data_IF_933841326158
#
_entry.id   IF_933841326158
#
_cell.length_a   1.000
_cell.length_b   1.000
_cell.length_c   1.000
_cell.angle_alpha   90.00
_cell.angle_beta   90.00
_cell.angle_gamma   90.00
#
_symmetry.space_group_name_H-M   'P 1'
#
loop_
_entity.id
_entity.type
_entity.pdbx_description
1 polymer ?
#
# COMPACT_ATOMS: atom_id res chain seq x y z
N UNK A 1 -15.45 -32.43 -21.17
CA UNK A 1 -15.78 -33.63 -21.74
C UNK A 1 -16.97 -34.28 -21.89
N UNK A 2 -17.89 -33.78 -21.11
CA UNK A 2 -19.58 -33.78 -21.67
C UNK A 2 -20.03 -33.61 -22.80
N UNK A 3 -19.28 -31.87 -23.06
CA UNK A 3 -19.90 -31.24 -24.27
C UNK A 3 -18.77 -32.13 -25.68
N UNK A 4 -17.99 -32.30 -25.86
CA UNK A 4 -17.16 -32.74 -26.85
C UNK A 4 -17.90 -34.03 -27.26
N UNK A 5 -18.36 -35.11 -26.23
CA UNK A 5 -19.27 -36.04 -26.23
C UNK A 5 -20.43 -35.89 -27.75
N UNK A 6 -21.18 -34.54 -27.21
CA UNK A 6 -22.22 -34.34 -27.91
C UNK A 6 -22.14 -33.67 -29.35
N UNK A 7 -20.82 -32.86 -29.10
CA UNK A 7 -20.48 -32.46 -30.68
C UNK A 7 -20.32 -33.65 -31.98
N UNK A 8 -19.23 -35.32 -31.21
CA UNK A 8 -19.22 -36.01 -31.78
C UNK A 8 -20.25 -37.23 -31.98
N UNK A 9 -21.75 -36.60 -31.91
CA UNK A 9 -22.59 -37.77 -32.16
C UNK A 9 -22.77 -38.75 -31.35
N UNK A 10 -21.83 -39.35 -30.36
CA UNK A 10 -21.65 -39.92 -29.40
C UNK A 10 -23.15 -40.77 -28.26
N UNK A 11 -22.89 -41.65 -28.06
CA UNK A 11 -24.53 -41.91 -26.86
C UNK A 11 -24.20 -41.74 -25.47
N UNK A 12 -24.88 -40.56 -24.81
CA UNK A 12 -24.51 -40.57 -23.94
C UNK A 12 -23.98 -41.34 -22.81
N UNK A 13 -22.95 -41.36 -22.00
CA UNK A 13 -22.51 -42.01 -21.01
C UNK A 13 -22.53 -41.26 -19.69
N UNK A 14 -23.00 -42.28 -18.70
CA UNK A 14 -22.82 -41.92 -17.07
C UNK A 14 -21.31 -41.60 -17.00
N UNK A 15 -20.96 -40.73 -15.92
CA UNK A 15 -19.90 -40.41 -15.39
C UNK A 15 -19.38 -41.56 -14.70
N UNK A 16 -19.78 -42.54 -14.39
CA UNK A 16 -19.23 -43.60 -14.02
C UNK A 16 -18.67 -44.35 -15.05
N UNK A 17 -19.74 -45.16 -16.20
CA UNK A 17 -19.38 -45.69 -17.27
C UNK A 17 -17.59 -44.63 -18.33
N UNK A 18 -17.81 -43.45 -17.89
CA UNK A 18 -16.51 -42.51 -18.48
C UNK A 18 -15.35 -43.25 -17.88
N UNK A 19 -15.11 -43.29 -16.82
CA UNK A 19 -14.35 -43.74 -15.66
C UNK A 19 -13.68 -45.09 -15.60
N UNK A 20 -14.68 -45.84 -16.51
CA UNK A 20 -14.62 -46.95 -16.60
C UNK A 20 -13.63 -47.44 -17.90
N UNK A 21 -14.24 -46.49 -18.75
CA UNK A 21 -13.53 -46.44 -20.58
C UNK A 21 -11.92 -45.71 -20.26
N UNK A 22 -11.99 -45.17 -19.27
CA UNK A 22 -10.61 -44.38 -19.20
C UNK A 22 -9.71 -45.82 -18.71
N UNK A 23 -10.09 -46.29 -17.34
CA UNK A 23 -9.26 -46.86 -17.07
C UNK A 23 -8.83 -48.45 -17.46
N UNK A 24 -9.77 -48.68 -18.30
CA UNK A 24 -9.46 -49.96 -19.63
C UNK A 24 -8.49 -49.00 -20.26
N UNK A 25 -8.52 -47.98 -20.82
CA UNK A 25 -7.60 -47.32 -22.15
C UNK A 25 -6.48 -46.94 -21.30
N UNK A 26 -5.80 -46.71 -20.48
CA UNK A 26 -4.84 -46.60 -19.77
C UNK A 26 -4.48 -48.36 -19.57
N UNK A 27 -4.74 -49.46 -18.78
CA UNK A 27 -4.63 -50.60 -18.94
C UNK A 27 -3.97 -51.40 -20.59
N UNK A 28 -4.75 -51.25 -21.50
CA UNK A 28 -4.51 -50.97 -22.88
C UNK A 28 -3.54 -50.28 -23.59
N UNK A 29 -3.11 -48.85 -22.61
CA UNK A 29 -2.15 -48.32 -23.48
C UNK A 29 -0.51 -48.88 -22.87
N UNK A 30 -0.66 -49.41 -21.51
CA UNK A 30 0.28 -49.70 -20.45
C UNK A 30 0.79 -51.03 -20.94
N UNK A 31 -0.13 -51.84 -21.67
CA UNK A 31 0.13 -53.01 -22.43
C UNK A 31 0.69 -53.24 -23.62
N UNK A 32 0.91 -51.49 -24.31
CA UNK A 32 0.94 -51.46 -25.59
C UNK A 32 0.11 -51.80 -26.86
N UNK A 33 -0.66 -52.29 -26.41
CA UNK A 33 -2.15 -52.74 -27.04
C UNK A 33 -2.75 -51.17 -28.08
N UNK A 34 -2.61 -50.00 -27.68
CA UNK A 34 -2.80 -49.27 -28.34
C UNK A 34 -1.78 -48.27 -27.92
N UNK A 35 -1.64 -47.22 -29.07
CA UNK A 35 -0.29 -46.05 -28.75
C UNK A 35 -1.03 -44.72 -27.84
N UNK A 36 -0.01 -44.63 -26.86
CA UNK A 36 -0.85 -43.88 -25.93
C UNK A 36 -0.85 -42.39 -26.76
N UNK A 37 -1.50 -41.55 -26.57
CA UNK A 37 -2.02 -40.26 -26.81
C UNK A 37 -0.66 -39.30 -27.24
N UNK A 38 -0.11 -39.15 -27.94
CA UNK A 38 1.15 -38.17 -28.08
C UNK A 38 0.45 -37.16 -27.30
N UNK A 39 1.11 -36.73 -26.17
CA UNK A 39 0.75 -35.65 -25.27
C UNK A 39 -0.80 -34.54 -26.05
N UNK A 40 -1.77 -34.89 -25.11
CA UNK A 40 -2.66 -33.71 -25.00
C UNK A 40 -2.47 -32.74 -24.76
N UNK A 41 -1.58 -31.80 -25.64
CA UNK A 41 -1.62 -30.22 -25.10
C UNK A 41 -3.07 -30.22 -24.40
N UNK A 42 -3.33 -29.74 -23.11
CA UNK A 42 -4.98 -29.18 -23.09
C UNK A 42 -4.62 -27.90 -23.33
N UNK A 43 -5.02 -27.28 -24.48
CA UNK A 43 -5.39 -26.34 -25.07
C UNK A 43 -5.61 -25.28 -23.52
N UNK A 44 -4.17 -24.58 -23.36
CA UNK A 44 -4.43 -23.39 -22.63
C UNK A 44 -5.86 -22.65 -22.20
N UNK A 45 -6.91 -23.15 -21.95
CA UNK A 45 -7.96 -22.33 -21.98
C UNK A 45 -8.20 -21.23 -21.33
N UNK A 46 -7.24 -19.93 -22.25
CA UNK A 46 -7.40 -18.95 -21.42
C UNK A 46 -8.82 -17.63 -22.23
N UNK A 47 -9.69 -17.16 -20.73
CA UNK A 47 -10.79 -16.54 -20.99
C UNK A 47 -10.37 -15.40 -20.82
N UNK A 48 -10.30 -14.32 -21.59
CA UNK A 48 -10.62 -12.58 -21.56
C UNK A 48 -11.65 -12.17 -21.75
N UNK A 49 -12.46 -11.50 -20.68
CA UNK A 49 -13.83 -10.76 -20.74
C UNK A 49 -13.30 -9.48 -20.43
N UNK A 50 -14.21 -8.38 -21.07
CA UNK A 50 -14.08 -7.31 -21.07
C UNK A 50 -15.03 -6.25 -21.24
N UNK A 51 -15.55 -5.68 -19.22
CA UNK A 51 -16.62 -4.73 -18.85
C UNK A 51 -16.38 -3.45 -19.37
N UNK A 52 -17.13 -2.82 -20.68
CA UNK A 52 -16.93 -1.24 -20.76
C UNK A 52 -17.25 0.05 -20.13
N UNK A 53 -18.33 -0.81 -19.09
CA UNK A 53 -19.09 -0.28 -18.18
C UNK A 53 -18.10 0.48 -16.99
N UNK A 54 -17.24 -0.48 -16.76
CA UNK A 54 -16.59 -0.68 -15.33
C UNK A 54 -15.35 -0.18 -16.00
N UNK A 55 -14.86 -0.36 -17.03
CA UNK A 55 -13.69 -0.06 -17.52
C UNK A 55 -12.59 -1.39 -17.21
N UNK A 56 -12.96 -2.62 -16.95
CA UNK A 56 -12.34 -3.96 -16.37
C UNK A 56 -12.02 -4.70 -17.51
N UNK A 57 -10.91 -5.61 -17.45
CA UNK A 57 -10.92 -6.76 -17.97
C UNK A 57 -10.42 -7.75 -16.77
N UNK A 58 -11.16 -8.90 -17.32
CA UNK A 58 -10.95 -10.32 -16.49
C UNK A 58 -10.34 -11.24 -17.25
N UNK A 59 -9.18 -11.95 -16.84
CA UNK A 59 -8.66 -13.19 -17.44
C UNK A 59 -8.73 -13.88 -16.42
N UNK A 60 -8.72 -15.10 -17.16
CA UNK A 60 -9.60 -16.48 -16.23
C UNK A 60 -8.10 -17.38 -16.92
N UNK A 61 -7.21 -17.93 -16.55
CA UNK A 61 -6.31 -19.28 -17.09
C UNK A 61 -5.21 -19.91 -15.63
N UNK A 62 -4.82 -20.86 -16.55
CA UNK A 62 -4.13 -22.20 -15.78
C UNK A 62 -2.34 -21.33 -15.61
N UNK A 63 -1.57 -20.80 -14.40
CA UNK A 63 -0.32 -20.38 -14.77
C UNK A 63 0.48 -21.34 -14.01
N UNK A 64 1.80 -20.78 -14.11
CA UNK A 64 2.68 -21.76 -13.34
C UNK A 64 3.82 -20.68 -12.37
N UNK A 65 3.76 -20.17 -11.43
CA UNK A 65 4.46 -19.52 -10.48
C UNK A 65 4.57 -20.13 -9.18
N UNK A 66 5.95 -19.43 -8.42
CA UNK A 66 6.16 -20.40 -7.19
C UNK A 66 5.21 -19.65 -6.47
N UNK A 67 4.94 -20.63 -5.11
CA UNK A 67 3.90 -20.62 -4.54
C UNK A 67 3.85 -19.19 -3.42
N UNK A 68 5.45 -18.88 -3.04
CA UNK A 68 5.35 -17.66 -2.57
C UNK A 68 5.01 -16.38 -3.46
N UNK A 69 4.70 -16.28 -4.53
CA UNK A 69 4.50 -14.79 -5.91
C UNK A 69 3.00 -15.44 -5.73
N UNK A 70 2.26 -16.41 -5.25
CA UNK A 70 1.02 -16.37 -5.96
C UNK A 70 0.17 -14.90 -5.35
N UNK A 71 0.29 -14.54 -4.26
CA UNK A 71 -0.28 -12.97 -3.78
C UNK A 71 0.43 -11.88 -3.96
N UNK A 72 1.44 -11.88 -4.67
CA UNK A 72 1.96 -10.59 -5.68
C UNK A 72 1.69 -10.36 -6.54
N UNK A 73 0.71 -8.84 -6.58
CA UNK A 73 0.57 -7.82 -7.23
C UNK A 73 0.96 -8.37 -9.17
N UNK A 74 2.89 -8.11 -9.31
CA UNK A 74 2.79 -7.51 -10.43
C UNK A 74 3.36 -9.05 -11.01
N UNK A 75 3.63 -10.26 -10.30
CA UNK A 75 3.92 -11.21 -10.80
C UNK A 75 2.26 -11.80 -11.58
N UNK A 76 0.96 -11.54 -10.89
CA UNK A 76 -0.22 -12.22 -11.35
C UNK A 76 -0.12 -11.18 -12.66
N UNK A 77 -0.29 -10.22 -12.88
CA UNK A 77 -0.55 -9.20 -13.60
C UNK A 77 0.36 -9.79 -15.13
N UNK A 78 1.47 -9.99 -14.94
CA UNK A 78 3.23 -10.50 -16.06
C UNK A 78 2.43 -11.43 -15.77
N UNK A 79 1.91 -12.48 -15.47
CA UNK A 79 1.56 -14.28 -15.43
C UNK A 79 0.45 -13.79 -16.31
N UNK A 80 -0.60 -13.15 -16.34
CA UNK A 80 -1.67 -13.51 -17.05
C UNK A 80 -1.71 -12.37 -18.48
N UNK A 81 -0.01 -11.47 -18.38
CA UNK A 81 -0.21 -10.67 -19.84
C UNK A 81 0.03 -9.27 -19.99
N UNK A 82 -0.11 -8.62 -18.51
CA UNK A 82 -0.49 -7.54 -18.35
C UNK A 82 0.81 -6.61 -17.83
N UNK A 83 1.13 -5.43 -18.24
CA UNK A 83 2.24 -4.49 -18.11
C UNK A 83 1.94 -4.54 -15.97
N UNK A 84 2.65 -4.30 -15.33
CA UNK A 84 2.63 -3.57 -14.28
C UNK A 84 2.58 -2.17 -14.45
N UNK A 85 2.90 -1.50 -15.51
CA UNK A 85 3.31 0.07 -15.88
C UNK A 85 2.09 0.11 -15.93
N UNK A 86 0.58 -0.37 -16.95
CA UNK A 86 -0.07 -0.03 -17.59
C UNK A 86 -1.33 -0.22 -16.99
N UNK A 87 -1.73 -1.32 -16.42
CA UNK A 87 -2.51 -2.10 -15.55
C UNK A 87 -1.94 -2.49 -13.92
N UNK A 88 -3.42 -2.12 -13.32
CA UNK A 88 -3.66 -1.61 -11.49
C UNK A 88 -4.56 -3.83 -11.92
N UNK A 89 -4.35 -4.16 -10.36
CA UNK A 89 -4.99 -5.70 -10.04
C UNK A 89 -6.06 -5.25 -9.08
N UNK A 90 -7.43 -5.45 -9.76
CA UNK A 90 -8.23 -4.93 -8.67
C UNK A 90 -8.76 -6.06 -8.10
N UNK A 91 -8.96 -7.07 -8.23
CA UNK A 91 -9.03 -8.62 -7.15
C UNK A 91 -8.28 -9.91 -8.15
N UNK A 92 -7.75 -10.62 -7.47
CA UNK A 92 -7.63 -11.97 -7.74
C UNK A 92 -8.27 -13.06 -7.25
N UNK A 93 -8.49 -14.67 -7.81
CA UNK A 93 -8.97 -15.72 -7.15
C UNK A 93 -8.13 -16.76 -7.83
N UNK A 94 -7.31 -17.41 -7.10
CA UNK A 94 -5.93 -18.61 -7.41
C UNK A 94 -6.69 -19.47 -6.70
N UNK A 95 -6.80 -20.48 -7.69
CA UNK A 95 -7.26 -21.86 -6.81
C UNK A 95 -5.67 -22.92 -7.56
N UNK A 96 -5.23 -23.97 -6.16
CA UNK A 96 -3.75 -24.64 -6.28
C UNK A 96 -4.06 -25.98 -6.49
N UNK A 97 -3.81 -26.57 -7.64
CA UNK A 97 -3.89 -28.11 -7.43
C UNK A 97 -2.39 -28.88 -8.14
N UNK A 98 -2.21 -30.18 -7.58
CA UNK A 98 -1.22 -30.77 -8.25
C UNK A 98 -1.68 -31.91 -9.15
N UNK A 99 -0.60 -31.71 -10.23
CA UNK A 99 -0.32 -32.82 -11.52
C UNK A 99 0.69 -33.99 -11.25
N UNK A 100 0.41 -34.41 -10.82
CA UNK A 100 1.84 -36.01 -11.43
C UNK A 100 2.03 -36.07 -12.64
N UNK A 101 3.65 -35.56 -12.71
CA UNK A 101 3.93 -35.77 -14.35
C UNK A 101 5.40 -36.80 -13.81
N UNK A 102 6.07 -37.56 -15.44
CA UNK A 102 7.03 -38.41 -15.12
C UNK A 102 8.16 -37.80 -14.05
N UNK A 103 8.43 -36.83 -14.23
CA UNK A 103 9.17 -36.03 -13.63
C UNK A 103 9.22 -35.27 -12.41
N UNK A 104 7.96 -36.11 -11.97
CA UNK A 104 7.61 -35.44 -10.51
C UNK A 104 6.62 -34.87 -10.45
N UNK A 105 5.80 -34.13 -9.18
CA UNK A 105 4.60 -33.31 -9.02
C UNK A 105 4.92 -32.13 -9.48
N UNK A 106 4.13 -31.34 -10.81
CA UNK A 106 3.75 -30.11 -10.91
C UNK A 106 2.47 -29.26 -10.68
N UNK A 107 2.75 -28.38 -9.78
CA UNK A 107 1.89 -27.56 -8.81
C UNK A 107 1.78 -26.52 -9.55
N UNK A 108 -0.17 -26.55 -10.33
CA UNK A 108 -0.45 -25.79 -11.16
C UNK A 108 -1.56 -24.57 -10.32
N UNK A 109 -1.64 -23.34 -11.19
CA UNK A 109 -2.55 -22.65 -10.01
C UNK A 109 -3.58 -22.31 -11.23
N UNK A 110 -5.35 -22.20 -10.96
CA UNK A 110 -6.05 -21.71 -11.94
C UNK A 110 -6.11 -20.57 -10.91
N UNK A 111 -5.86 -19.04 -12.16
CA UNK A 111 -6.07 -17.63 -12.00
C UNK A 111 -7.25 -17.19 -11.94
N UNK A 112 -7.76 -16.22 -11.70
CA UNK A 112 -8.69 -15.77 -12.47
C UNK A 112 -8.37 -14.47 -11.68
N UNK A 113 -7.89 -13.12 -12.63
CA UNK A 113 -7.54 -11.78 -12.07
C UNK A 113 -8.63 -10.63 -12.85
N UNK A 114 -9.29 -9.80 -12.18
CA UNK A 114 -9.46 -8.30 -12.79
C UNK A 114 -8.43 -7.13 -13.07
N UNK A 115 -8.65 -6.88 -13.84
CA UNK A 115 -7.47 -5.41 -14.09
C UNK A 115 -8.58 -4.19 -14.88
N UNK A 116 -7.43 -3.20 -14.35
CA UNK A 116 -8.12 -2.08 -15.31
C UNK A 116 -6.81 -1.69 -15.87
N UNK A 117 -6.97 -0.58 -16.83
CA UNK A 117 -5.74 0.10 -16.97
C UNK A 117 -5.43 1.21 -16.16
N UNK A 118 -4.45 1.42 -15.82
CA UNK A 118 -3.85 2.37 -15.07
C UNK A 118 -4.40 4.06 -15.18
N UNK A 119 -4.34 4.72 -14.16
CA UNK A 119 -5.02 6.25 -14.27
C UNK A 119 -4.09 6.95 -14.59
N UNK A 120 -4.26 8.15 -14.87
CA UNK A 120 -2.80 9.12 -14.04
C UNK A 120 -3.20 9.36 -12.70
N UNK A 121 -4.14 9.20 -11.62
CA UNK A 121 -4.67 8.79 -10.57
C UNK A 121 -3.94 7.68 -9.88
N UNK A 122 -3.19 6.47 -10.32
CA UNK A 122 -2.93 5.59 -9.95
C UNK A 122 -1.31 5.74 -9.32
N UNK A 123 -0.84 6.62 -8.60
CA UNK A 123 0.50 7.35 -8.57
C UNK A 123 0.64 6.17 -7.17
N UNK A 124 1.94 5.20 -7.77
CA UNK A 124 2.35 4.36 -6.39
C UNK A 124 3.24 5.11 -5.80
N UNK A 125 3.51 4.79 -4.52
CA UNK A 125 4.72 5.20 -3.85
C UNK A 125 6.05 5.45 -3.99
N UNK A 126 6.35 4.33 -5.02
CA UNK A 126 7.11 4.16 -5.90
C UNK A 126 7.51 5.31 -7.27
N UNK A 127 6.22 5.53 -7.70
CA UNK A 127 6.66 6.61 -8.53
C UNK A 127 6.89 7.53 -8.17
N UNK A 128 6.19 8.11 -6.67
CA UNK A 128 6.66 9.57 -6.02
C UNK A 128 7.87 9.52 -5.53
N UNK A 129 8.83 8.60 -5.65
CA UNK A 129 9.61 8.30 -4.84
C UNK A 129 10.66 8.49 -6.24
N UNK A 130 10.85 7.97 -6.85
CA UNK A 130 11.45 7.71 -8.63
C UNK A 130 10.88 9.27 -8.90
N UNK A 131 9.90 9.78 -9.15
CA UNK A 131 9.75 11.73 -8.79
C UNK A 131 10.45 12.57 -8.77
N UNK A 132 10.87 12.15 -6.73
CA UNK A 132 11.20 13.18 -6.48
C UNK A 132 12.64 12.73 -6.56
N UNK A 133 13.48 11.24 -6.63
CA UNK A 133 14.85 11.08 -6.88
C UNK A 133 15.27 11.97 -8.32
N UNK A 134 14.34 12.00 -9.45
CA UNK A 134 14.74 12.21 -10.10
C UNK A 134 15.02 13.51 -10.61
N UNK A 135 14.39 14.54 -9.71
CA UNK A 135 14.52 16.28 -9.23
C UNK A 135 15.61 16.16 -8.73
N UNK A 136 16.47 15.40 -8.21
CA UNK A 136 17.71 15.18 -7.16
C UNK A 136 18.68 15.43 -7.90
N UNK A 137 19.07 16.61 -9.21
CA UNK A 137 20.75 16.72 -9.52
C UNK A 137 21.46 16.46 -7.97
N UNK A 138 21.81 15.47 -7.17
CA UNK A 138 22.52 15.39 -5.68
C UNK A 138 23.31 14.99 -5.75
N UNK A 139 24.67 15.61 -5.85
CA UNK A 139 25.54 15.77 -5.50
C UNK A 139 25.11 15.78 -3.50
N UNK A 140 24.46 15.69 -3.07
CA UNK A 140 24.03 16.04 -1.41
C UNK A 140 24.35 15.02 -0.53
N UNK A 141 25.24 14.65 0.29
CA UNK A 141 25.46 14.03 1.09
C UNK A 141 24.38 13.67 1.62
N UNK A 142 24.34 11.97 1.16
CA UNK A 142 23.18 11.45 2.07
C UNK A 142 23.87 11.10 3.61
N UNK A 143 23.05 11.75 4.51
CA UNK A 143 23.63 11.74 5.68
C UNK A 143 22.44 10.49 6.27
N UNK A 144 23.75 9.25 6.06
CA UNK A 144 22.86 7.72 6.69
C UNK A 144 23.08 8.03 8.17
N UNK A 145 22.47 8.25 9.19
CA UNK A 145 22.79 8.41 10.75
C UNK A 145 23.14 9.54 11.10
N UNK A 146 22.37 10.59 11.18
CA UNK A 146 23.04 12.35 11.51
C UNK A 146 24.28 11.53 12.84
N UNK A 147 25.45 12.05 12.61
CA UNK A 147 26.84 11.77 13.64
C UNK A 147 26.34 13.28 14.75
N UNK A 148 25.07 13.21 14.97
CA UNK A 148 25.31 14.05 16.07
C UNK A 148 26.48 14.17 17.31
N UNK A 149 27.12 14.96 17.28
CA UNK A 149 28.34 14.43 18.56
C UNK A 149 27.49 14.25 19.65
N UNK A 150 27.62 12.94 20.52
CA UNK A 150 27.05 12.65 21.31
C UNK A 150 27.56 13.43 22.88
N UNK A 151 28.43 14.01 22.38
CA UNK A 151 29.16 14.69 23.21
C UNK A 151 28.72 16.23 24.29
N UNK A 152 27.94 16.92 23.86
CA UNK A 152 27.43 18.20 24.07
C UNK A 152 26.20 18.05 24.57
N UNK A 153 25.71 17.50 25.02
CA UNK A 153 24.07 17.50 25.51
C UNK A 153 24.39 16.54 26.75
N UNK A 154 24.46 17.42 27.99
CA UNK A 154 24.15 17.14 29.24
C UNK A 154 22.79 16.22 29.22
N UNK A 155 21.97 16.08 28.64
CA UNK A 155 21.04 15.08 28.78
C UNK A 155 20.69 14.04 27.96
N UNK A 156 19.95 12.48 28.41
CA UNK A 156 19.47 11.92 27.61
C UNK A 156 18.02 11.40 27.15
N UNK A 157 17.21 12.57 27.52
CA UNK A 157 16.19 12.30 27.64
C UNK A 157 15.27 12.76 25.89
N UNK A 158 14.43 12.36 25.55
CA UNK A 158 13.74 12.73 24.17
C UNK A 158 12.17 12.92 25.17
N UNK A 159 11.80 14.10 24.25
CA UNK A 159 10.23 14.19 23.98
C UNK A 159 9.59 13.59 23.05
N UNK A 160 8.85 12.63 23.05
CA UNK A 160 7.98 12.39 21.85
C UNK A 160 6.71 12.76 21.89
N UNK A 161 6.01 13.73 20.57
CA UNK A 161 5.18 14.39 20.33
C UNK A 161 4.42 13.36 19.46
N UNK A 162 3.30 12.84 19.50
CA UNK A 162 2.05 12.23 18.40
C UNK A 162 1.34 12.98 18.39
N UNK A 163 0.93 13.10 17.12
CA UNK A 163 0.06 13.79 15.95
C UNK A 163 -0.70 12.49 14.95
N UNK A 164 -2.13 12.73 15.49
CA UNK A 164 -2.77 11.30 14.44
C UNK A 164 -4.22 11.88 14.48
N UNK A 165 -4.88 11.43 13.76
CA UNK A 165 -6.42 11.89 13.42
C UNK A 165 -6.90 13.31 13.46
N UNK A 166 -6.13 14.19 12.99
CA UNK A 166 -6.04 15.34 12.80
C UNK A 166 -7.25 15.98 11.83
N UNK A 167 -7.09 15.25 10.86
CA UNK A 167 -8.41 15.20 9.82
C UNK A 167 -8.73 16.89 9.58
N UNK A 168 -7.19 17.06 8.57
CA UNK A 168 -7.58 18.96 7.96
C UNK A 168 -8.63 18.70 6.76
N UNK A 169 -9.59 19.26 6.96
CA UNK A 169 -10.71 19.41 6.17
C UNK A 169 -11.66 18.74 6.26
N UNK A 170 -11.81 18.17 7.81
CA UNK A 170 -13.13 17.27 8.09
C UNK A 170 -14.19 18.54 7.86
N UNK A 171 -15.52 18.54 7.71
CA UNK A 171 -16.31 19.19 7.98
C UNK A 171 -17.00 18.85 8.50
N UNK A 172 -17.86 19.02 10.46
CA UNK A 172 -18.59 18.55 11.45
C UNK A 172 -19.30 19.65 11.87
N UNK A 173 -20.90 19.68 11.84
CA UNK A 173 -21.98 20.82 12.21
C UNK A 173 -22.15 19.84 13.42
N UNK A 174 -21.82 20.89 14.53
CA UNK A 174 -21.78 20.27 15.85
C UNK A 174 -23.66 20.48 16.38
N UNK A 175 -24.79 20.65 15.64
CA UNK A 175 -25.66 19.83 16.44
C UNK A 175 -26.28 18.40 15.48
N UNK A 176 -25.52 18.15 14.89
CA UNK A 176 -25.32 17.16 14.42
C UNK A 176 -24.85 15.92 14.86
N UNK A 177 -23.35 16.55 14.83
CA UNK A 177 -22.09 15.67 15.67
C UNK A 177 -21.62 15.79 17.05
N UNK A 178 -22.39 16.94 17.58
CA UNK A 178 -21.97 17.50 18.79
C UNK A 178 -20.82 18.23 19.02
N UNK A 179 -20.23 19.01 17.85
CA UNK A 179 -19.08 19.76 17.87
C UNK A 179 -18.68 19.64 16.53
N UNK A 180 -18.61 21.47 15.94
CA UNK A 180 -17.96 21.76 15.02
C UNK A 180 -16.90 21.86 14.89
N UNK A 181 -16.31 21.43 14.02
CA UNK A 181 -15.17 21.13 13.18
C UNK A 181 -15.32 21.79 12.01
N UNK A 182 -13.59 22.46 11.47
CA UNK A 182 -13.31 22.63 10.04
C UNK A 182 -11.91 22.71 10.01
N UNK A 183 -10.90 23.09 8.83
CA UNK A 183 -9.62 23.12 9.15
C UNK A 183 -8.95 24.24 9.86
N UNK A 184 -9.96 25.57 10.55
CA UNK A 184 -9.73 26.62 11.33
C UNK A 184 -9.40 25.54 12.80
N UNK A 185 -10.26 25.16 13.11
CA UNK A 185 -10.23 24.56 14.20
C UNK A 185 -9.69 23.47 14.74
N UNK A 186 -9.65 22.94 13.22
CA UNK A 186 -8.15 21.97 13.85
C UNK A 186 -7.14 22.45 13.63
N UNK A 187 -6.31 22.90 13.21
CA UNK A 187 -5.28 24.29 13.19
C UNK A 187 -5.04 24.74 14.56
N UNK A 188 -6.26 25.55 14.86
CA UNK A 188 -6.27 26.38 16.62
C UNK A 188 -6.11 25.07 18.03
N UNK A 189 -6.52 23.65 17.52
CA UNK A 189 -6.58 22.16 18.42
C UNK A 189 -4.79 22.35 18.44
N UNK A 190 -4.17 22.10 17.30
CA UNK A 190 -2.58 21.60 17.61
C UNK A 190 -1.69 22.73 17.83
N UNK A 191 -1.95 23.88 17.27
CA UNK A 191 -1.79 25.01 18.09
C UNK A 191 -1.44 25.21 19.42
N UNK A 192 -3.27 25.02 20.13
CA UNK A 192 -3.06 24.81 21.43
C UNK A 192 -2.23 23.83 22.31
N UNK A 193 -2.38 22.65 21.86
CA UNK A 193 -1.98 21.33 21.90
C UNK A 193 -0.32 21.75 22.05
N UNK A 194 0.71 22.02 21.66
CA UNK A 194 1.94 22.55 21.09
C UNK A 194 2.24 23.65 22.29
N UNK A 195 0.85 24.28 22.01
CA UNK A 195 1.24 25.31 23.37
C UNK A 195 1.64 24.90 25.00
N UNK A 196 0.55 23.48 24.86
CA UNK A 196 0.68 23.27 26.38
C UNK A 196 1.53 22.49 26.60
N UNK A 197 2.18 21.39 25.56
CA UNK A 197 3.40 20.88 25.41
C UNK A 197 3.97 21.65 25.88
N UNK A 198 5.26 22.46 25.50
CA UNK A 198 6.00 23.72 25.35
C UNK A 198 6.17 24.14 27.07
N UNK A 199 4.83 24.31 27.15
CA UNK A 199 4.55 24.92 28.68
C UNK A 199 5.11 24.52 29.61
N UNK A 200 4.60 22.96 29.30
CA UNK A 200 5.04 21.61 30.15
C UNK A 200 6.25 21.47 30.20
N UNK A 201 7.09 21.77 29.22
CA UNK A 201 8.48 21.46 29.28
C UNK A 201 9.49 22.44 29.29
N UNK A 202 8.88 24.03 29.84
CA UNK A 202 9.68 24.85 30.05
C UNK A 202 11.07 24.51 31.04
N UNK A 203 12.27 24.93 31.03
CA UNK A 203 13.00 24.48 31.44
C UNK A 203 13.77 23.10 31.53
N UNK A 204 12.96 22.30 30.65
CA UNK A 204 13.74 20.97 30.37
C UNK A 204 14.86 21.00 29.20
N UNK A 205 15.33 20.33 28.96
CA UNK A 205 16.47 19.83 27.97
C UNK A 205 16.18 18.52 27.18
N UNK A 206 16.24 18.46 25.99
CA UNK A 206 15.83 17.16 25.54
C UNK A 206 17.71 16.89 24.16
N UNK A 207 17.58 15.49 24.60
CA UNK A 207 18.82 15.02 23.55
C UNK A 207 18.47 15.86 22.09
N UNK A 208 16.72 15.29 21.65
CA UNK A 208 15.63 14.88 20.41
C UNK A 208 14.35 15.09 21.07
N UNK A 209 13.33 15.66 19.56
CA UNK A 209 12.27 15.80 20.04
C UNK A 209 11.80 14.74 18.93
N UNK A 210 11.28 13.60 18.91
CA UNK A 210 10.73 12.50 18.08
C UNK A 210 9.01 13.47 17.65
N UNK A 211 8.49 14.00 16.48
CA UNK A 211 7.45 14.53 16.27
C UNK A 211 7.27 13.14 15.13
N UNK A 212 5.98 11.97 15.85
CA UNK A 212 5.19 11.25 14.85
C UNK A 212 4.27 11.93 14.38
N UNK A 213 4.39 11.73 13.11
CA UNK A 213 2.62 11.97 12.49
C UNK A 213 1.83 10.80 11.95
N UNK A 214 0.78 9.98 12.98
CA UNK A 214 0.61 8.87 12.50
C UNK A 214 -0.52 8.73 11.77
N UNK A 215 -1.00 9.20 10.80
CA UNK A 215 -2.08 9.40 9.87
C UNK A 215 -3.08 9.81 10.31
N UNK A 216 -4.03 9.94 8.97
CA UNK A 216 -5.12 10.83 9.06
C UNK A 216 -4.84 12.27 9.33
N UNK A 217 -3.94 12.31 8.96
CA UNK A 217 -3.98 14.13 8.59
C UNK A 217 -4.33 14.77 8.02
N UNK A 218 -4.82 14.23 6.82
CA UNK A 218 -5.98 15.17 5.24
C UNK A 218 -6.99 13.35 5.87
N UNK A 219 -7.70 14.67 5.80
CA UNK A 219 -9.90 13.79 5.82
C UNK A 219 -9.65 13.13 4.98
N UNK A 220 -9.03 13.78 3.35
CA UNK A 220 -9.00 12.94 1.73
C UNK A 220 -8.05 12.29 1.53
N UNK A 221 -7.83 11.03 0.75
CA UNK A 221 -6.80 11.34 -0.09
C UNK A 221 -6.76 11.44 -1.36
N UNK A 222 -7.89 12.34 -2.34
CA UNK A 222 -7.95 12.53 -3.46
C UNK A 222 -8.88 13.54 -4.07
N UNK A 223 -9.17 14.69 -4.82
CA UNK A 223 -10.25 14.99 -5.26
C UNK A 223 -11.74 14.54 -5.44
N UNK A 224 -11.64 13.46 -5.59
CA UNK A 224 -13.16 13.20 -5.31
C UNK A 224 -14.06 13.02 -3.71
N UNK A 225 -13.36 13.52 -2.82
CA UNK A 225 -13.14 13.92 -1.63
C UNK A 225 -13.38 12.10 -1.08
N UNK A 226 -12.33 11.47 -1.08
CA UNK A 226 -13.19 9.82 -1.11
C UNK A 226 -11.43 9.73 0.22
N UNK A 227 -11.64 8.74 1.14
CA UNK A 227 -10.96 8.08 2.04
C UNK A 227 -10.48 7.22 0.40
N UNK A 228 -8.57 6.84 1.51
CA UNK A 228 -7.86 5.57 0.36
C UNK A 228 -8.65 4.69 -0.22
N UNK A 229 -9.81 3.95 -0.05
CA UNK A 229 -10.38 3.03 0.12
C UNK A 229 -11.73 3.03 -0.86
N UNK A 230 -12.35 4.62 -0.76
CA UNK A 230 -12.86 5.40 -1.83
C UNK A 230 -14.29 5.36 -1.26
N UNK A 231 -14.51 5.93 0.70
CA UNK A 231 -15.63 6.24 0.61
C UNK A 231 -15.53 7.51 1.31
N UNK A 232 -16.44 8.33 0.93
CA UNK A 232 -16.81 9.54 0.43
C UNK A 232 -17.20 10.16 1.73
N UNK A 233 -16.13 11.21 1.87
CA UNK A 233 -16.26 12.50 3.33
C UNK A 233 -16.99 13.68 2.95
N UNK A 234 -17.32 14.21 4.05
CA UNK A 234 -17.82 15.48 3.81
C UNK A 234 -16.52 16.33 4.15
N UNK A 235 -16.60 17.52 3.35
CA UNK A 235 -14.99 18.49 3.70
C UNK A 235 -15.87 19.90 3.57
N UNK A 236 -14.88 20.33 4.06
CA UNK A 236 -14.59 22.05 4.54
C UNK A 236 -14.07 22.94 3.34
N UNK A 237 -13.22 22.05 2.75
CA UNK A 237 -12.45 22.79 1.58
C UNK A 237 -12.33 21.81 0.40
N UNK A 238 -11.42 22.40 -0.51
CA UNK A 238 -10.89 21.77 -1.46
C UNK A 238 -9.55 20.76 -1.56
N UNK A 239 -9.50 19.61 -1.76
CA UNK A 239 -8.04 18.98 -1.78
C UNK A 239 -6.65 19.98 -1.37
N UNK A 240 -7.17 21.10 -2.87
CA UNK A 240 -5.10 21.35 -2.55
C UNK A 240 -5.38 22.62 -1.44
N UNK A 241 -6.36 23.15 -1.30
CA UNK A 241 -5.91 23.83 -0.09
C UNK A 241 -6.26 23.36 1.47
N UNK A 242 -6.55 22.09 1.73
CA UNK A 242 -6.51 21.16 2.56
C UNK A 242 -4.61 21.21 2.29
N UNK A 243 -4.50 20.91 1.33
CA UNK A 243 -2.97 20.19 1.30
C UNK A 243 -1.72 21.72 1.85
N UNK A 244 -1.82 22.08 1.08
CA UNK A 244 -1.12 23.62 1.52
C UNK A 244 -1.64 24.45 2.93
N UNK A 245 -2.75 24.22 3.41
CA UNK A 245 -3.08 24.42 5.11
C UNK A 245 -2.25 23.36 5.78
N UNK A 246 -2.22 22.19 5.52
CA UNK A 246 -1.25 21.06 6.43
C UNK A 246 0.16 20.96 6.50
N UNK A 247 0.73 21.14 4.25
CA UNK A 247 2.03 21.64 4.31
C UNK A 247 2.62 23.05 5.70
N UNK A 248 1.64 23.99 5.19
CA UNK A 248 1.99 25.15 6.05
C UNK A 248 2.43 24.68 7.72
N UNK A 249 1.30 24.00 8.37
CA UNK A 249 0.97 23.91 9.24
C UNK A 249 2.20 22.97 10.39
N UNK A 250 2.67 21.98 9.30
CA UNK A 250 3.62 21.33 9.98
C UNK A 250 4.72 21.73 9.59
N UNK A 251 5.48 21.98 8.79
CA UNK A 251 6.66 22.76 8.39
C UNK A 251 6.77 24.16 9.70
N UNK A 252 5.40 25.08 10.33
CA UNK A 252 5.73 25.79 11.23
C UNK A 252 5.73 24.98 12.56
N UNK A 253 5.25 24.02 12.81
CA UNK A 253 5.81 23.30 14.08
C UNK A 253 6.94 22.66 13.97
N UNK A 254 7.11 22.11 12.92
CA UNK A 254 8.54 21.43 12.69
C UNK A 254 9.79 22.88 12.94
N UNK A 255 9.80 23.86 12.32
CA UNK A 255 10.02 24.73 12.80
C UNK A 255 10.18 24.88 14.46
N UNK A 256 9.49 25.59 14.85
CA UNK A 256 9.04 25.39 16.63
C UNK A 256 9.85 24.70 17.09
N UNK A 257 9.36 23.45 17.03
CA UNK A 257 10.22 22.20 17.90
C UNK A 257 11.69 22.42 17.68
N UNK A 258 12.25 22.97 16.33
CA UNK A 258 13.31 22.77 16.03
C UNK A 258 14.26 23.80 16.77
N UNK A 259 14.18 24.81 17.36
CA UNK A 259 14.12 25.97 18.22
C UNK A 259 14.39 25.40 19.61
N UNK A 260 13.58 24.15 20.15
CA UNK A 260 14.17 23.35 21.73
C UNK A 260 14.97 21.99 21.16
N UNK A 261 14.99 21.66 20.26
CA UNK A 261 15.73 20.67 19.94
C UNK A 261 15.67 19.75 18.44
N UNK A 262 17.17 19.47 18.39
CA UNK A 262 17.03 18.56 16.93
C UNK A 262 15.68 17.63 16.47
N UNK A 263 15.25 17.33 15.73
CA UNK A 263 13.83 17.56 15.20
C UNK A 263 13.80 16.04 14.73
N UNK A 264 13.36 14.50 14.67
CA UNK A 264 13.12 13.25 14.28
C UNK A 264 11.75 13.20 13.79
N UNK A 265 11.02 13.80 12.42
CA UNK A 265 9.74 13.15 11.87
C UNK A 265 9.95 11.59 11.62
N UNK A 266 8.80 11.49 12.36
CA UNK A 266 8.52 9.49 11.70
C UNK A 266 7.12 9.97 11.03
N UNK A 267 7.23 9.53 10.02
CA UNK A 267 5.77 9.76 8.77
C UNK A 267 4.95 8.30 9.25
N UNK A 268 3.83 7.95 9.67
CA UNK A 268 2.82 6.50 9.15
C UNK A 268 1.94 6.98 8.61
N UNK A 269 1.53 6.77 7.65
CA UNK A 269 0.17 6.81 6.63
C UNK A 269 -0.76 6.34 7.35
N UNK A 270 -2.12 7.13 7.08
CA UNK A 270 -3.80 6.84 7.81
C UNK A 270 -4.26 5.60 6.56
N UNK A 271 -5.55 5.60 7.17
CA UNK A 271 -6.32 4.90 6.08
C UNK A 271 -7.27 5.94 5.16
N UNK A 272 -7.62 7.11 5.75
CA UNK A 272 -7.96 8.45 5.28
C UNK A 272 -7.61 9.00 4.37
N UNK A 273 -5.80 9.26 4.16
CA UNK A 273 -5.22 9.89 3.30
C UNK A 273 -3.75 8.99 2.85
N UNK A 274 -3.36 8.03 2.81
CA UNK A 274 -2.65 7.35 2.49
C UNK A 274 -1.62 7.63 1.26
N UNK A 275 -1.94 8.34 0.49
CA UNK A 275 -1.42 8.78 -0.47
C UNK A 275 -0.83 10.21 -0.34
N UNK A 276 -1.97 10.93 -0.05
CA UNK A 276 -1.84 12.71 0.10
C UNK A 276 -0.68 12.81 1.20
N UNK A 277 -0.85 11.77 2.25
CA UNK A 277 -0.40 11.95 3.87
C UNK A 277 1.66 11.78 2.95
N UNK A 278 1.42 10.24 2.57
CA UNK A 278 3.22 10.08 2.02
C UNK A 278 3.67 11.40 1.14
N UNK A 279 2.64 12.01 0.35
CA UNK A 279 3.42 12.94 -0.96
C UNK A 279 3.71 14.60 0.45
N UNK A 280 2.53 14.52 1.61
CA UNK A 280 3.28 15.93 2.45
C UNK A 280 4.01 15.68 3.12
N UNK A 281 4.31 14.44 3.74
CA UNK A 281 5.67 14.49 4.43
C UNK A 281 6.77 14.58 3.54
N UNK A 282 7.18 14.31 2.28
CA UNK A 282 7.97 14.43 1.00
C UNK A 282 8.00 15.55 0.72
N UNK A 283 7.12 16.49 0.68
CA UNK A 283 6.82 17.61 0.58
C UNK A 283 7.73 18.64 1.80
N UNK A 284 7.16 18.11 2.78
CA UNK A 284 7.86 18.49 4.25
C UNK A 284 9.41 18.16 4.27
N UNK A 285 9.69 17.32 4.15
CA UNK A 285 11.48 16.38 3.58
C UNK A 285 12.05 17.86 2.95
N UNK A 286 11.80 17.77 2.19
CA UNK A 286 12.30 18.70 0.71
C UNK A 286 12.34 20.30 1.03
N UNK A 287 11.70 20.27 2.26
CA UNK A 287 11.51 21.85 2.80
C UNK A 287 12.73 21.80 3.39
N UNK A 288 13.12 20.73 4.41
CA UNK A 288 14.52 20.68 5.38
C UNK A 288 15.47 19.82 4.93
N UNK A 289 15.63 19.58 3.96
CA UNK A 289 16.81 18.76 2.68
C UNK A 289 17.74 19.51 3.36
N UNK A 290 18.20 20.78 3.76
CA UNK A 290 19.44 21.73 3.99
C UNK A 290 19.32 21.49 5.10
N UNK A 291 18.87 21.09 6.14
CA UNK A 291 19.24 21.24 7.96
C UNK A 291 19.19 19.89 8.86
N UNK A 292 20.63 19.96 8.64
CA UNK A 292 21.52 19.14 9.56
C UNK A 292 20.38 18.16 11.00
N UNK A 293 19.80 19.77 11.35
CA UNK A 293 18.80 19.17 12.50
C UNK A 293 17.66 18.59 12.50
N UNK A 294 17.30 18.23 11.66
CA UNK A 294 16.04 17.67 10.96
C UNK A 294 16.01 16.36 10.22
N UNK A 295 15.54 15.32 10.37
CA UNK A 295 15.60 13.77 10.15
C UNK A 295 14.51 13.26 10.00
N UNK A 296 14.19 12.45 8.60
CA UNK A 296 13.04 12.38 8.60
C UNK A 296 12.73 10.75 8.56
N UNK A 297 12.07 9.91 8.45
CA UNK A 297 11.69 8.29 8.44
C UNK A 297 10.33 8.34 7.79
N UNK A 298 10.55 8.91 6.49
CA UNK A 298 9.29 8.97 5.44
C UNK A 298 8.97 7.65 4.56
N UNK A 299 9.34 6.22 4.72
CA UNK A 299 9.34 5.45 3.99
C UNK A 299 7.64 4.48 3.98
N UNK A 300 7.55 4.31 2.62
CA UNK A 300 5.76 3.58 2.61
C UNK A 300 5.91 2.67 3.30
N UNK A 301 6.48 2.31 4.41
CA UNK A 301 6.11 1.10 5.23
C UNK A 301 4.80 1.45 6.17
N UNK A 302 3.74 1.26 6.50
CA UNK A 302 3.16 1.14 7.59
C UNK A 302 3.42 0.90 9.03
N UNK A 303 4.14 0.65 9.13
CA UNK A 303 4.77 -0.19 10.73
C UNK A 303 6.58 0.47 10.63
N UNK A 304 6.47 1.43 11.90
CA UNK A 304 7.76 2.13 11.86
C UNK A 304 8.43 1.61 13.47
N UNK A 305 9.39 1.66 13.71
CA UNK A 305 10.32 0.88 14.66
C UNK A 305 11.61 1.80 15.27
N UNK A 306 11.96 2.21 16.19
CA UNK A 306 13.44 3.46 16.20
C UNK A 306 14.04 2.90 18.03
N UNK A 307 14.79 2.61 18.44
CA UNK A 307 15.52 2.23 19.51
C UNK A 307 16.23 3.70 19.93
N UNK A 308 15.72 3.88 21.13
CA UNK A 308 16.18 5.49 21.62
C UNK A 308 16.86 5.03 23.01
N UNK A 309 18.55 4.51 23.25
CA UNK A 309 19.18 4.02 24.26
C UNK A 309 18.51 2.42 24.45
N UNK A 310 17.92 2.39 25.59
CA UNK A 310 17.05 1.00 25.82
C UNK A 310 15.99 0.55 25.80
N UNK A 311 15.32 1.73 24.99
CA UNK A 311 13.31 1.67 24.67
C UNK A 311 13.19 1.51 23.79
N UNK A 312 12.68 0.27 23.10
CA UNK A 312 12.39 0.35 21.56
C UNK A 312 10.59 0.74 21.29
N UNK A 313 10.33 2.01 20.58
CA UNK A 313 9.27 2.68 20.06
C UNK A 313 8.73 2.25 18.87
N UNK A 314 7.70 1.37 18.78
CA UNK A 314 6.98 1.37 17.21
C UNK A 314 5.50 2.44 17.22
N UNK A 315 5.79 2.52 15.57
CA UNK A 315 4.11 3.20 15.65
C UNK A 315 3.70 2.82 14.21
N UNK A 316 2.21 2.67 14.46
CA UNK A 316 1.58 2.24 13.41
C UNK A 316 0.18 3.15 13.93
N UNK A 317 -0.75 3.35 12.64
CA UNK A 317 -1.97 3.82 12.74
C UNK A 317 -2.98 3.66 13.29
N UNK A 318 -2.82 1.26 13.03
CA UNK A 318 -3.91 1.11 13.63
C UNK A 318 -5.27 0.63 13.18
N UNK A 319 -5.28 1.20 12.08
CA UNK A 319 -6.53 0.15 10.85
C UNK A 319 -6.30 -1.01 10.77
N UNK A 320 -5.28 -1.67 10.58
CA UNK A 320 -4.64 -2.94 9.68
C UNK A 320 -4.88 -3.84 11.11
N UNK A 321 -5.44 -4.85 10.85
CA UNK A 321 -5.56 -6.06 11.60
C UNK A 321 -4.40 -6.72 11.87
N UNK A 322 -3.69 -6.83 13.04
CA UNK A 322 -2.54 -7.78 13.42
C UNK A 322 -2.68 -9.12 12.80
#
# INVERSE_FOLDING_TARGET
MITLYREFGMPEMTKDSMRRSFKAYDQYADKGWISQPKNFDIPNKEVIEYNAEKNITISDKVISIDGNDINNPEVLLRSHGFNPEEFVLISARNSKWQQGTKDGNKTLYSSKISVRPRKAQDITFEDIDRYFESKHDYNGIRITEGNYAEDELSTNDFLEICIQDLHIGLLSYGKETGEDYDVNIARKRLERAISDIYDRCKGRKFKRIVLALLGDILHVDNQQNTTTKGTRQDVDTRVSKMFDEALNLIIDLIKTLSDIAPVEVVNVVGNHDNTLNYMLCKAVEMAYRNDDNIVFHNSPNPRKWRKYGNVLIGWAHGDMKT
#
